data_IF_773849013088
#
_entry.id   IF_773849013088
#
_cell.length_a   1.000
_cell.length_b   1.000
_cell.length_c   1.000
_cell.angle_alpha   90.00
_cell.angle_beta   90.00
_cell.angle_gamma   90.00
#
_symmetry.space_group_name_H-M   'P 1'
#
loop_
_entity.id
_entity.type
_entity.pdbx_description
1 polymer ?
#
# COMPACT_ATOMS: atom_id res chain seq x y z
N UNK A 1 -15.32 16.98 17.91
CA UNK A 1 -15.04 16.72 16.91
C UNK A 1 -15.56 15.53 16.15
N UNK A 2 -15.98 14.73 17.37
CA UNK A 2 -16.83 13.58 17.41
C UNK A 2 -18.51 13.60 16.97
N UNK A 3 -18.61 14.47 17.14
CA UNK A 3 -20.14 15.34 16.80
C UNK A 3 -20.51 15.28 15.79
N UNK A 4 -19.42 15.62 14.83
CA UNK A 4 -19.46 15.40 13.28
C UNK A 4 -19.35 14.01 12.89
N UNK A 5 -20.64 14.26 12.11
CA UNK A 5 -20.44 12.74 11.31
C UNK A 5 -19.39 12.42 10.24
N UNK A 6 -19.18 13.36 9.32
CA UNK A 6 -18.12 13.02 8.33
C UNK A 6 -16.62 12.80 9.04
N UNK A 7 -16.54 13.78 10.37
CA UNK A 7 -14.95 13.41 11.22
C UNK A 7 -15.39 11.72 11.31
N UNK A 8 -16.14 11.55 12.17
CA UNK A 8 -16.57 9.90 12.63
C UNK A 8 -16.32 9.11 11.44
N UNK A 9 -17.03 9.67 10.36
CA UNK A 9 -16.64 8.73 9.10
C UNK A 9 -15.48 8.31 8.62
N UNK A 10 -14.40 9.79 9.12
CA UNK A 10 -13.19 9.96 8.56
C UNK A 10 -12.28 8.87 9.17
N UNK A 11 -12.41 9.10 10.85
CA UNK A 11 -11.67 7.73 11.62
C UNK A 11 -12.08 6.62 11.22
N UNK A 12 -13.15 6.07 11.17
CA UNK A 12 -13.48 4.75 10.74
C UNK A 12 -12.89 4.11 9.34
N UNK A 13 -13.00 5.06 8.32
CA UNK A 13 -12.07 4.94 7.13
C UNK A 13 -10.26 4.81 7.62
N UNK A 14 -9.91 6.10 7.94
CA UNK A 14 -8.57 5.62 8.28
C UNK A 14 -8.09 4.29 9.13
N UNK A 15 -9.03 3.71 10.19
CA UNK A 15 -9.03 2.56 11.16
C UNK A 15 -8.99 1.49 9.94
N UNK A 16 -9.89 1.89 9.38
CA UNK A 16 -10.01 -0.17 8.26
C UNK A 16 -8.34 0.23 7.20
N UNK A 17 -8.25 1.40 6.37
CA UNK A 17 -7.31 1.39 5.65
C UNK A 17 -5.99 1.45 6.59
N UNK A 18 -5.71 1.98 7.47
CA UNK A 18 -4.23 1.19 8.39
C UNK A 18 -4.38 0.19 8.78
N UNK A 19 -5.16 -0.59 8.82
CA UNK A 19 -5.61 -1.94 8.97
C UNK A 19 -4.79 -2.76 8.25
N UNK A 20 -5.67 -2.61 6.98
CA UNK A 20 -4.69 -2.87 5.79
C UNK A 20 -3.86 -2.73 5.06
N UNK A 21 -3.56 -1.38 5.34
CA UNK A 21 -2.24 -0.98 4.66
C UNK A 21 -1.17 -1.62 5.45
N UNK A 22 -1.09 -1.58 7.01
CA UNK A 22 -0.49 -2.45 7.68
C UNK A 22 -0.09 -3.78 7.54
N UNK A 23 -1.17 -4.34 7.28
CA UNK A 23 -0.82 -5.92 7.08
C UNK A 23 -0.30 -6.14 6.09
N UNK A 24 -1.01 -5.81 4.51
CA UNK A 24 -0.85 -5.78 3.72
C UNK A 24 0.82 -5.58 3.06
N UNK A 25 1.48 -4.38 3.82
CA UNK A 25 2.46 -3.43 3.36
C UNK A 25 3.69 -4.60 4.56
N UNK A 26 3.54 -4.97 5.52
CA UNK A 26 4.46 -5.53 6.21
C UNK A 26 4.92 -6.94 5.17
N UNK A 27 3.77 -7.67 4.86
CA UNK A 27 4.29 -8.57 3.83
C UNK A 27 4.66 -8.11 2.00
N UNK A 28 4.36 -6.92 2.21
CA UNK A 28 5.16 -6.36 0.56
C UNK A 28 6.31 -5.83 1.39
N UNK A 29 6.95 -5.32 1.93
CA UNK A 29 7.99 -4.95 2.38
C UNK A 29 8.86 -6.16 2.62
N UNK A 30 8.38 -7.14 3.51
CA UNK A 30 9.33 -8.66 3.81
C UNK A 30 9.91 -9.13 2.58
N UNK A 31 8.95 -9.29 1.69
CA UNK A 31 8.90 -9.98 -0.02
C UNK A 31 10.07 -9.29 -0.68
N UNK A 32 10.25 -7.44 -0.47
CA UNK A 32 11.14 -6.85 -0.95
C UNK A 32 10.07 -5.90 -2.17
N UNK A 33 9.23 -6.25 -2.69
CA UNK A 33 7.86 -6.23 -2.91
C UNK A 33 7.70 -5.01 -3.34
N UNK A 34 8.46 -3.59 -2.73
CA UNK A 34 7.56 -2.38 -2.39
C UNK A 34 7.73 -1.52 -3.81
N UNK A 35 8.38 -1.80 -4.39
CA UNK A 35 8.63 -1.20 -6.10
C UNK A 35 7.01 -1.40 -6.67
N UNK A 36 6.57 -2.57 -6.69
CA UNK A 36 5.44 -3.00 -7.29
C UNK A 36 4.01 -2.89 -6.83
N UNK A 37 3.95 -2.63 -4.97
CA UNK A 37 3.34 -1.30 -4.69
C UNK A 37 3.55 -0.42 -4.63
N UNK A 38 4.38 0.39 -5.14
CA UNK A 38 4.36 2.14 -5.82
C UNK A 38 3.49 2.16 -6.96
N UNK A 39 4.29 0.94 -8.06
CA UNK A 39 3.68 1.16 -9.35
C UNK A 39 2.12 0.71 -9.44
N UNK A 40 1.59 0.03 -8.40
CA UNK A 40 0.14 -0.58 -8.06
C UNK A 40 -0.80 0.69 -8.20
N UNK A 41 0.12 1.93 -6.93
CA UNK A 41 -1.07 2.90 -6.72
C UNK A 41 -1.28 3.82 -8.18
N UNK A 42 -0.12 3.82 -8.83
CA UNK A 42 0.07 5.19 -9.26
C UNK A 42 -0.43 4.73 -11.24
N UNK A 43 -0.54 3.09 -10.93
CA UNK A 43 -0.47 2.56 -12.23
C UNK A 43 -2.76 2.45 -12.63
N UNK A 44 -3.50 2.59 -11.23
CA UNK A 44 -4.57 3.22 -10.60
C UNK A 44 -5.12 4.37 -10.98
N UNK A 45 -4.23 5.22 -11.41
CA UNK A 45 -4.53 6.79 -11.87
C UNK A 45 -5.24 6.37 -13.37
N UNK A 46 -5.08 5.94 -14.42
CA UNK A 46 -5.52 6.27 -15.45
C UNK A 46 -6.78 5.22 -15.61
N UNK A 47 -6.89 4.39 -14.52
CA UNK A 47 -8.34 3.87 -14.38
C UNK A 47 -9.07 4.65 -13.87
N UNK A 48 -8.71 5.73 -12.82
CA UNK A 48 -9.82 6.25 -12.14
C UNK A 48 -9.85 7.39 -13.28
N UNK A 49 -9.45 8.13 -14.08
CA UNK A 49 -9.39 8.91 -15.08
C UNK A 49 -10.26 8.60 -16.28
N UNK A 50 -9.87 7.75 -17.19
CA UNK A 50 -10.47 6.99 -17.94
C UNK A 50 -11.98 6.31 -17.90
N UNK A 51 -12.22 5.72 -16.19
CA UNK A 51 -13.85 5.48 -15.92
C UNK A 51 -14.78 6.66 -15.70
N UNK A 52 -13.89 7.98 -15.33
CA UNK A 52 -14.04 9.31 -15.60
C UNK A 52 -14.67 9.88 -17.15
N UNK A 53 -13.79 9.19 -17.82
CA UNK A 53 -14.28 10.08 -19.45
C UNK A 53 -15.90 8.96 -19.89
N UNK A 54 -15.61 7.64 -19.36
CA UNK A 54 -17.28 6.93 -19.62
C UNK A 54 -18.10 6.94 -19.18
N UNK A 55 -17.91 7.79 -17.37
CA UNK A 55 -18.52 8.22 -16.98
C UNK A 55 -19.77 7.25 -15.78
N UNK A 56 -18.20 6.70 -15.45
CA UNK A 56 -18.28 5.33 -14.37
C UNK A 56 -17.68 5.84 -12.99
N UNK A 57 -18.01 5.36 -11.91
CA UNK A 57 -17.50 5.63 -11.30
C UNK A 57 -15.52 5.63 -11.00
N UNK A 58 -15.01 6.56 -10.55
CA UNK A 58 -13.65 6.53 -10.71
C UNK A 58 -12.55 5.64 -9.85
N UNK A 59 -13.44 5.16 -8.81
CA UNK A 59 -12.96 4.16 -7.66
C UNK A 59 -13.16 2.87 -7.95
N UNK A 60 -14.10 2.26 -9.27
CA UNK A 60 -14.39 0.99 -9.78
C UNK A 60 -13.16 1.12 -11.01
N UNK A 61 -12.79 2.15 -11.30
CA UNK A 61 -12.12 2.20 -12.77
C UNK A 61 -10.99 1.78 -12.52
N UNK A 62 -10.47 2.64 -10.89
CA UNK A 62 -8.97 2.68 -10.32
C UNK A 62 -9.08 0.92 -9.80
N UNK A 63 -10.07 0.32 -9.24
CA UNK A 63 -9.39 -0.81 -8.79
C UNK A 63 -9.52 -1.89 -9.64
N UNK A 64 -10.56 -1.64 -10.39
CA UNK A 64 -10.40 -2.94 -11.98
C UNK A 64 -8.86 -2.53 -12.56
N UNK A 65 -8.51 -1.60 -12.71
CA UNK A 65 -6.96 -1.37 -13.62
C UNK A 65 -5.96 -1.54 -12.50
N UNK A 66 -6.17 -1.45 -11.25
CA UNK A 66 -4.55 -2.05 -10.54
C UNK A 66 -5.12 -3.32 -9.87
N UNK A 67 -6.06 -3.74 -10.44
CA UNK A 67 -6.28 -5.64 -10.40
C UNK A 67 -5.62 -6.17 -11.35
N UNK A 68 -5.53 -5.32 -12.88
CA UNK A 68 -4.89 -6.08 -13.84
C UNK A 68 -4.06 -6.15 -13.84
N UNK A 69 -3.30 -4.84 -13.05
CA UNK A 69 -2.22 -4.27 -13.61
C UNK A 69 -1.74 -5.50 -12.21
N UNK A 70 -1.89 -5.67 -10.86
CA UNK A 70 -1.60 -6.70 -10.16
C UNK A 70 -1.69 -7.77 -10.94
N UNK A 71 -2.41 -8.47 -11.59
CA UNK A 71 -2.51 -9.54 -11.66
C UNK A 71 -1.06 -10.03 -12.79
N UNK A 72 -1.05 -9.25 -13.95
CA UNK A 72 0.34 -8.76 -14.55
C UNK A 72 1.76 -8.93 -14.18
N UNK A 73 1.62 -8.14 -13.28
CA UNK A 73 2.75 -8.06 -12.17
C UNK A 73 3.35 -9.32 -11.19
N UNK A 74 2.01 -10.05 -10.63
CA UNK A 74 2.11 -11.49 -10.16
C UNK A 74 2.57 -12.60 -11.06
N UNK A 75 1.87 -12.26 -12.09
CA UNK A 75 2.74 -13.54 -13.28
C UNK A 75 3.68 -13.17 -14.05
N UNK A 76 4.48 -12.19 -13.72
CA UNK A 76 6.07 -12.01 -14.34
C UNK A 76 7.21 -12.48 -13.41
N UNK A 77 5.88 -13.40 -12.00
CA UNK A 77 6.94 -13.95 -10.79
C UNK A 77 7.83 -13.29 -10.31
N UNK A 78 9.17 -13.99 -10.36
CA UNK A 78 10.36 -13.11 -9.59
C UNK A 78 11.55 -13.50 -10.64
N UNK A 79 10.97 -12.95 -12.07
CA UNK A 79 12.11 -12.58 -13.21
C UNK A 79 13.13 -11.57 -12.99
N UNK A 80 14.31 -12.20 -13.45
CA UNK A 80 15.23 -10.95 -13.27
C UNK A 80 14.92 -9.90 -14.43
N UNK A 81 14.26 -9.29 -14.84
CA UNK A 81 13.34 -7.78 -15.39
C UNK A 81 12.30 -7.23 -15.07
N UNK A 82 11.53 -8.27 -13.88
CA UNK A 82 10.38 -7.92 -13.20
C UNK A 82 10.41 -6.02 -13.11
N UNK A 83 11.51 -5.78 -12.19
CA UNK A 83 11.07 -3.68 -11.84
C UNK A 83 11.44 -3.23 -13.31
N UNK A 84 12.00 -3.48 -14.29
CA UNK A 84 12.20 -3.04 -15.34
C UNK A 84 10.70 -2.87 -16.93
N UNK A 85 9.83 -4.08 -16.29
CA UNK A 85 8.70 -4.29 -16.54
C UNK A 85 7.47 -3.40 -15.78
N UNK A 86 7.95 -3.57 -15.02
CA UNK A 86 6.75 -2.87 -14.12
C UNK A 86 7.18 -1.03 -14.05
N UNK A 87 8.61 -0.81 -14.19
CA UNK A 87 8.61 0.35 -14.38
C UNK A 87 8.07 1.12 -16.22
N UNK A 88 8.25 0.28 -16.72
CA UNK A 88 7.33 0.92 -18.37
C UNK A 88 5.49 0.81 -18.12
N UNK A 89 5.76 -0.34 -17.35
CA UNK A 89 3.90 -0.30 -16.87
C UNK A 89 3.56 1.00 -16.31
N UNK A 90 4.57 1.38 -15.77
CA UNK A 90 4.01 2.37 -14.49
C UNK A 90 3.72 3.81 -15.44
N UNK A 91 5.20 3.93 -16.85
CA UNK A 91 5.50 5.05 -16.91
C UNK A 91 4.36 5.80 -18.30
N UNK A 92 3.94 4.05 -19.03
CA UNK A 92 3.07 4.33 -19.59
C UNK A 92 1.59 4.74 -19.14
N UNK A 93 0.91 3.98 -17.89
CA UNK A 93 -0.03 4.33 -17.34
C UNK A 93 0.12 6.09 -16.76
N UNK A 94 0.93 6.41 -16.61
CA UNK A 94 0.91 7.61 -15.78
C UNK A 94 0.88 8.45 -17.40
N UNK A 95 1.30 8.50 -18.35
CA UNK A 95 0.78 9.03 -19.84
C UNK A 95 -0.35 8.59 -20.06
N UNK A 96 -1.19 7.40 -20.18
CA UNK A 96 -2.68 6.85 -19.98
C UNK A 96 -3.67 7.85 -19.25
N UNK A 97 -3.13 8.08 -18.49
CA UNK A 97 -3.39 8.92 -17.30
C UNK A 97 -3.79 10.40 -17.32
N UNK A 98 -2.52 10.72 -17.77
CA UNK A 98 -2.80 12.59 -18.40
C UNK A 98 -3.21 12.40 -19.86
N UNK A 99 -3.67 11.57 -20.68
CA UNK A 99 -4.36 11.58 -21.85
C UNK A 99 -5.74 12.04 -21.62
N UNK A 100 -5.78 10.79 -20.81
CA UNK A 100 -7.73 10.92 -20.08
C UNK A 100 -7.95 11.91 -19.72
N UNK A 101 -7.20 12.55 -19.09
CA UNK A 101 -7.42 14.12 -18.38
C UNK A 101 -7.39 15.29 -19.41
N UNK A 102 -6.55 14.97 -20.00
CA UNK A 102 -6.28 15.86 -21.65
C UNK A 102 -7.73 15.89 -21.93
N UNK A 103 -8.40 14.70 -22.55
CA UNK A 103 -10.07 14.94 -23.16
C UNK A 103 -11.17 15.47 -22.42
N UNK A 104 -10.70 15.20 -21.24
CA UNK A 104 -11.94 15.30 -19.65
C UNK A 104 -12.08 16.80 -18.73
N UNK A 105 -11.63 17.48 -18.58
CA UNK A 105 -11.05 18.81 -17.88
C UNK A 105 -11.75 19.20 -17.30
N UNK A 106 -13.40 18.63 -16.82
CA UNK A 106 -13.73 18.57 -16.28
C UNK A 106 -13.90 17.48 -15.16
N UNK A 107 -13.18 16.86 -15.46
CA UNK A 107 -12.33 15.89 -14.49
C UNK A 107 -11.43 16.50 -13.23
N UNK A 108 -11.15 17.51 -13.28
CA UNK A 108 -9.74 17.48 -12.85
C UNK A 108 -10.17 17.95 -11.18
N UNK A 109 -11.02 18.04 -10.60
CA UNK A 109 -11.49 17.95 -9.19
C UNK A 109 -11.55 16.68 -8.74
N UNK A 110 -11.90 15.55 -9.60
CA UNK A 110 -11.97 13.97 -9.17
C UNK A 110 -10.48 13.48 -9.50
N UNK A 111 -9.78 14.21 -10.45
CA UNK A 111 -8.47 13.47 -10.38
C UNK A 111 -7.35 14.29 -9.11
N UNK A 112 -7.51 15.40 -8.95
CA UNK A 112 -7.42 16.24 -7.90
C UNK A 112 -7.43 14.77 -6.42
N UNK A 113 -8.60 14.58 -6.07
CA UNK A 113 -9.27 13.60 -4.63
C UNK A 113 -8.18 12.58 -5.31
N UNK A 114 -8.24 11.60 -6.08
CA UNK A 114 -7.63 10.40 -7.02
C UNK A 114 -6.08 10.76 -5.97
N UNK A 115 -5.37 11.99 -6.55
CA UNK A 115 -4.20 12.37 -6.50
C UNK A 115 -3.62 12.56 -5.17
N UNK A 116 -4.12 13.10 -4.08
CA UNK A 116 -3.82 13.81 -2.50
C UNK A 116 -5.31 12.82 -1.72
N UNK A 117 -5.82 12.30 -2.48
CA UNK A 117 -6.98 11.51 -1.21
C UNK A 117 -8.23 12.74 -0.90
N UNK A 118 -8.85 12.57 -0.31
CA UNK A 118 -10.24 12.67 0.09
C UNK A 118 -11.14 12.34 1.29
N UNK A 119 -10.13 12.23 2.62
CA UNK A 119 -10.60 11.76 4.01
C UNK A 119 -12.02 12.08 4.47
N UNK A 120 -11.91 13.70 3.97
CA UNK A 120 -13.18 13.98 4.92
C UNK A 120 -14.82 13.84 3.76
N UNK A 121 -14.31 14.25 2.77
CA UNK A 121 -15.63 13.58 1.83
C UNK A 121 -16.25 12.31 1.82
N UNK A 122 -15.60 11.49 2.98
CA UNK A 122 -16.09 10.03 3.02
C UNK A 122 -17.53 9.85 3.49
N UNK A 123 -18.43 9.30 2.82
CA UNK A 123 -19.75 8.62 3.05
C UNK A 123 -19.70 7.44 4.03
N UNK A 124 -20.74 7.28 5.28
CA UNK A 124 -20.84 6.12 5.64
C UNK A 124 -21.32 4.58 4.65
N UNK A 125 -21.61 5.04 3.39
CA UNK A 125 -21.66 3.99 2.63
C UNK A 125 -20.44 3.25 1.86
N UNK A 126 -19.47 4.57 1.78
CA UNK A 126 -18.17 4.61 1.31
C UNK A 126 -17.00 3.88 2.55
N UNK A 127 -17.69 4.05 3.29
CA UNK A 127 -16.63 2.94 4.74
C UNK A 127 -17.52 1.68 5.07
N UNK A 128 -18.50 1.57 4.68
CA UNK A 128 -18.73 0.07 4.82
C UNK A 128 -18.27 -0.74 3.68
N UNK A 129 -18.50 0.15 2.16
CA UNK A 129 -17.49 -0.77 1.34
C UNK A 129 -15.97 -1.25 1.88
N UNK A 130 -15.55 -0.24 2.45
CA UNK A 130 -13.78 -0.30 2.83
C UNK A 130 -13.46 -1.45 3.79
N UNK A 131 -14.84 -1.48 4.16
CA UNK A 131 -14.90 -2.14 5.71
C UNK A 131 -15.36 -3.90 4.84
N UNK A 132 -15.85 -3.81 4.29
CA UNK A 132 -16.35 -5.27 3.87
C UNK A 132 -14.83 -5.59 2.73
N UNK A 133 -14.14 -5.32 1.86
CA UNK A 133 -13.31 -5.22 1.13
C UNK A 133 -11.80 -5.35 2.16
N UNK A 134 -11.75 -4.59 3.11
CA UNK A 134 -10.72 -4.73 3.84
C UNK A 134 -11.15 -6.67 4.90
N UNK A 135 -12.18 -6.98 5.22
CA UNK A 135 -12.48 -7.53 5.66
C UNK A 135 -12.24 -9.14 4.45
N UNK A 136 -12.47 -8.80 3.38
CA UNK A 136 -11.90 -9.92 2.82
C UNK A 136 -10.80 -10.18 2.15
N UNK A 137 -9.82 -8.94 2.51
CA UNK A 137 -8.52 -8.85 2.09
C UNK A 137 -7.50 -9.48 3.15
N UNK A 138 -7.93 -9.06 4.22
CA UNK A 138 -7.40 -9.58 5.57
C UNK A 138 -8.02 -11.31 6.02
N UNK A 139 -8.99 -11.68 4.93
CA UNK A 139 -9.43 -13.01 5.19
C UNK A 139 -8.25 -13.76 4.63
N UNK A 140 -8.24 -13.25 2.97
CA UNK A 140 -7.77 -13.97 2.06
C UNK A 140 -6.18 -13.91 2.32
N UNK A 141 -5.63 -12.78 3.19
CA UNK A 141 -4.21 -12.77 3.44
C UNK A 141 -3.93 -13.74 4.83
N UNK A 142 -5.03 -13.75 5.65
CA UNK A 142 -4.92 -14.83 6.50
C UNK A 142 -4.70 -16.16 5.69
N UNK A 143 -4.93 -16.65 4.73
CA UNK A 143 -5.45 -17.91 4.27
C UNK A 143 -3.99 -18.30 2.98
N UNK A 144 -3.90 -17.37 2.68
CA UNK A 144 -2.51 -17.50 1.84
C UNK A 144 -1.01 -17.02 2.81
N UNK A 145 -1.44 -16.41 3.91
CA UNK A 145 -0.13 -16.02 4.73
C UNK A 145 0.93 -17.44 4.81
N UNK A 146 0.47 -18.44 5.06
CA UNK A 146 1.47 -19.43 5.10
C UNK A 146 2.37 -20.19 3.90
N UNK A 147 1.50 -20.25 2.66
CA UNK A 147 2.39 -20.67 1.65
C UNK A 147 2.76 -19.49 1.13
N UNK A 148 2.72 -18.10 1.58
CA UNK A 148 2.95 -16.91 1.43
C UNK A 148 4.87 -16.36 1.98
N UNK A 149 4.76 -16.67 3.05
CA UNK A 149 5.70 -16.55 4.14
C UNK A 149 6.91 -18.08 3.77
N UNK A 150 6.53 -18.65 3.12
CA UNK A 150 7.23 -20.12 2.65
C UNK A 150 8.21 -19.90 1.27
N UNK A 151 7.47 -19.39 0.11
CA UNK A 151 7.68 -18.85 -0.71
C UNK A 151 8.50 -17.93 -1.20
N UNK A 152 8.80 -16.64 0.32
CA UNK A 152 9.37 -15.88 0.26
C UNK A 152 10.49 -15.98 1.32
N UNK A 153 10.33 -16.83 2.19
CA UNK A 153 11.79 -17.48 2.93
C UNK A 153 12.60 -18.31 1.90
N UNK A 154 12.00 -19.46 1.48
CA UNK A 154 12.39 -20.19 1.03
C UNK A 154 12.13 -20.60 -0.45
N UNK A 155 12.32 -20.36 -1.84
CA UNK A 155 11.22 -20.34 -2.45
C UNK A 155 11.57 -21.74 -3.26
N UNK A 156 13.06 -22.27 -3.10
CA UNK A 156 13.14 -24.04 -4.25
C UNK A 156 12.61 -25.08 -3.24
N UNK A 157 12.35 -24.60 -1.90
CA UNK A 157 12.05 -25.80 -1.21
C UNK A 157 10.45 -25.42 -0.85
N UNK A 158 9.65 -24.26 -1.51
CA UNK A 158 8.18 -23.85 -1.39
C UNK A 158 7.75 -24.79 -2.53
N UNK A 159 8.52 -24.76 -4.03
CA UNK A 159 8.30 -25.02 -4.90
C UNK A 159 8.34 -27.02 -5.44
N UNK A 160 9.56 -27.31 -4.41
CA UNK A 160 9.30 -28.26 -3.94
C UNK A 160 8.79 -29.17 -3.54
N UNK A 161 7.65 -28.52 -2.61
CA UNK A 161 6.84 -29.15 -1.54
C UNK A 161 5.60 -28.86 -2.28
N UNK A 162 5.30 -28.32 -3.67
CA UNK A 162 4.72 -28.38 -4.63
C UNK A 162 3.83 -27.16 -4.46
N UNK A 163 4.39 -25.46 -3.82
CA UNK A 163 3.54 -24.60 -3.97
C UNK A 163 3.81 -24.07 -4.76
N UNK A 164 2.30 -23.28 -5.95
CA UNK A 164 2.61 -23.20 -6.92
C UNK A 164 3.46 -21.47 -6.88
N UNK A 165 4.71 -20.74 -6.78
CA UNK A 165 5.19 -19.21 -6.51
C UNK A 165 4.47 -18.61 -7.48
N UNK A 166 4.18 -18.77 -8.81
CA UNK A 166 3.65 -17.96 -9.97
C UNK A 166 2.12 -17.27 -8.90
N UNK A 167 1.01 -18.02 -8.71
CA UNK A 167 -0.27 -18.37 -8.38
C UNK A 167 -0.33 -17.53 -7.02
N UNK A 168 0.92 -18.26 -6.06
CA UNK A 168 0.91 -17.22 -4.81
C UNK A 168 1.13 -15.52 -4.50
N UNK A 169 1.96 -15.50 -5.62
CA UNK A 169 2.68 -14.16 -6.03
C UNK A 169 1.69 -13.18 -6.68
N UNK A 170 1.03 -13.80 -7.30
CA UNK A 170 -0.61 -13.35 -8.13
C UNK A 170 -1.53 -12.80 -7.29
N UNK A 171 -1.83 -14.15 -6.24
CA UNK A 171 -2.94 -13.90 -5.71
C UNK A 171 -2.28 -12.54 -4.49
N UNK A 172 -1.33 -12.55 -4.28
CA UNK A 172 -1.02 -11.66 -3.25
C UNK A 172 -0.87 -10.27 -3.57
N UNK A 173 -0.36 -9.83 -5.14
CA UNK A 173 -0.42 -8.75 -5.79
C UNK A 173 -1.92 -8.42 -5.94
N UNK A 174 -2.56 -9.37 -6.18
CA UNK A 174 -4.20 -8.78 -6.38
C UNK A 174 -4.88 -7.85 -4.97
N UNK A 175 -4.27 -8.84 -3.93
CA UNK A 175 -4.35 -8.45 -2.61
C UNK A 175 -3.89 -6.91 -2.30
N UNK A 176 -2.84 -6.91 -3.05
CA UNK A 176 -1.86 -5.34 -2.74
C UNK A 176 -3.02 -4.52 -3.83
N UNK A 177 -3.10 -4.76 -4.77
CA UNK A 177 -3.99 -4.03 -5.57
C UNK A 177 -4.98 -3.45 -5.49
N UNK A 178 -6.27 -4.10 -4.73
CA UNK A 178 -7.53 -4.00 -3.99
C UNK A 178 -7.26 -3.20 -2.29
N UNK A 179 -6.09 -3.25 -1.69
CA UNK A 179 -5.88 -2.70 -0.62
C UNK A 179 -4.77 -1.52 -0.90
N UNK A 180 -4.34 -1.24 -1.98
CA UNK A 180 -3.67 0.28 -2.46
C UNK A 180 -5.00 1.01 -3.11
N UNK A 181 -5.91 0.10 -3.68
CA UNK A 181 -7.38 1.02 -4.11
C UNK A 181 -8.34 1.32 -3.19
N UNK A 182 -8.07 1.07 -1.89
CA UNK A 182 -8.94 1.56 -0.84
C UNK A 182 -8.29 2.63 -0.34
N UNK A 183 -6.57 2.64 -0.12
CA UNK A 183 -5.35 3.74 0.29
C UNK A 183 -5.81 4.49 -0.08
N UNK A 184 -5.63 4.71 -1.73
CA UNK A 184 -5.94 5.73 -2.55
C UNK A 184 -7.63 6.48 -1.83
N UNK A 185 -8.32 6.24 -1.59
CA UNK A 185 -9.90 7.35 -1.29
C UNK A 185 -9.42 8.16 -0.34
N UNK A 186 -8.28 8.03 0.64
CA UNK A 186 -7.96 8.39 2.12
C UNK A 186 -6.78 9.03 1.68
N UNK A 187 -5.90 8.52 1.40
CA UNK A 187 -4.71 9.30 1.42
C UNK A 187 -4.37 9.88 0.15
N UNK A 188 -4.58 9.59 -1.02
CA UNK A 188 -4.12 9.50 -2.26
C UNK A 188 -3.28 8.76 -3.01
N UNK A 189 -2.86 8.86 -4.30
CA UNK A 189 -2.25 7.59 -5.27
C UNK A 189 -0.84 8.11 -4.61
N UNK A 190 -0.26 9.26 -4.74
CA UNK A 190 1.11 9.85 -4.72
C UNK A 190 1.37 9.35 -2.72
N UNK A 191 0.85 9.10 -2.02
CA UNK A 191 1.33 9.14 -0.84
C UNK A 191 0.66 7.85 0.04
N UNK A 192 -0.22 6.63 -0.50
CA UNK A 192 -0.36 5.62 -0.44
C UNK A 192 0.96 4.72 0.55
N UNK A 193 1.61 4.87 -0.61
CA UNK A 193 2.95 4.43 -0.56
C UNK A 193 3.19 4.49 0.60
N UNK A 194 3.47 5.95 1.43
CA UNK A 194 3.87 6.33 2.65
C UNK A 194 3.16 5.83 4.01
N UNK A 195 1.87 5.25 3.87
CA UNK A 195 0.72 4.49 4.71
C UNK A 195 1.07 3.42 5.28
N UNK A 196 1.72 2.81 3.62
CA UNK A 196 1.76 0.85 3.74
C UNK A 196 3.27 0.49 3.97
N UNK A 197 3.99 0.87 3.26
CA UNK A 197 5.52 0.93 3.27
C UNK A 197 6.14 1.33 4.83
N UNK A 198 5.83 2.57 5.04
CA UNK A 198 7.11 3.25 6.15
C UNK A 198 6.36 2.71 7.75
N UNK A 199 4.99 2.21 8.19
CA UNK A 199 4.90 1.68 9.15
C UNK A 199 5.20 0.19 9.53
N UNK A 200 5.12 -0.12 8.16
CA UNK A 200 5.99 -1.57 7.71
C UNK A 200 7.06 -2.02 7.87
N UNK A 201 7.77 -0.89 7.31
CA UNK A 201 9.30 -0.90 7.43
C UNK A 201 9.90 -0.70 8.99
N UNK A 202 9.12 -0.07 9.17
CA UNK A 202 9.10 0.59 10.90
C UNK A 202 8.95 -0.99 11.61
N UNK A 203 8.28 -1.59 11.42
CA UNK A 203 7.83 -2.85 12.06
C UNK A 203 8.95 -3.62 12.04
N UNK A 204 8.79 -3.93 10.82
CA UNK A 204 10.04 -5.28 10.74
C UNK A 204 11.35 -4.81 10.89
N UNK A 205 11.63 -3.46 11.32
CA UNK A 205 12.87 -3.46 11.97
C UNK A 205 12.97 -3.47 13.35
N UNK A 206 11.94 -3.28 14.21
CA UNK A 206 11.31 -3.15 15.55
C UNK A 206 11.47 -4.59 16.42
N UNK A 207 10.93 -5.71 15.11
CA UNK A 207 10.42 -6.95 15.36
C UNK A 207 11.27 -8.09 14.84
N UNK A 208 11.03 -9.34 15.77
CA UNK A 208 11.97 -10.30 15.66
C UNK A 208 10.96 -11.47 14.40
N UNK A 209 9.84 -11.42 14.76
CA UNK A 209 8.64 -12.68 14.68
C UNK A 209 7.84 -11.98 13.42
N UNK A 210 7.03 -12.57 12.58
CA UNK A 210 5.82 -12.12 11.82
C UNK A 210 4.63 -11.72 12.19
N UNK A 211 4.28 -13.27 13.12
CA UNK A 211 2.62 -12.22 14.01
C UNK A 211 3.12 -11.00 14.37
N UNK A 212 4.21 -10.83 15.42
CA UNK A 212 4.72 -8.95 15.88
C UNK A 212 5.05 -8.25 15.32
N UNK A 213 5.43 -8.50 14.23
CA UNK A 213 5.80 -7.43 12.74
C UNK A 213 5.03 -7.47 12.23
N UNK A 214 3.38 -7.93 12.16
CA UNK A 214 2.08 -7.50 11.76
C UNK A 214 1.60 -6.51 12.68
N UNK A 215 1.47 -7.02 13.39
CA UNK A 215 0.38 -6.27 14.59
C UNK A 215 1.03 -4.70 15.06
N UNK A 216 2.53 -4.82 14.73
CA UNK A 216 2.83 -3.14 15.50
C UNK A 216 3.07 -2.72 13.47
N UNK A 217 3.00 -3.09 12.79
CA UNK A 217 2.51 -2.37 11.49
C UNK A 217 1.28 -1.76 11.42
N UNK A 218 0.04 -2.95 11.87
CA UNK A 218 -1.11 -2.11 11.70
C UNK A 218 -1.06 -0.87 12.58
N UNK A 219 -0.39 -1.30 14.31
CA UNK A 219 -0.64 -0.46 15.08
C UNK A 219 -0.34 1.01 14.74
N UNK A 220 0.89 0.75 14.32
CA UNK A 220 1.90 1.94 13.50
C UNK A 220 1.03 2.50 12.76
N UNK A 221 0.59 1.85 11.13
CA UNK A 221 -0.39 2.64 10.25
C UNK A 221 -1.42 3.14 11.12
N UNK A 222 -2.55 2.63 11.92
CA UNK A 222 -3.38 3.44 12.69
C UNK A 222 -3.33 4.46 13.75
N UNK A 223 -2.13 4.72 14.11
CA UNK A 223 -1.49 5.50 15.26
C UNK A 223 -1.27 6.77 13.98
N UNK A 224 -0.37 6.30 12.79
CA UNK A 224 0.06 7.77 12.29
C UNK A 224 -0.96 8.14 11.34
N UNK A 225 -2.38 7.42 10.75
CA UNK A 225 -3.45 7.78 10.08
C UNK A 225 -4.65 8.86 11.06
N UNK A 226 -4.30 7.96 12.77
CA UNK A 226 -4.87 9.26 13.28
C UNK A 226 -4.48 10.58 14.00
N UNK A 227 -3.38 10.34 14.15
CA UNK A 227 -2.54 11.71 14.18
C UNK A 227 -2.28 12.41 12.99
N UNK A 228 -2.34 11.83 12.05
CA UNK A 228 -2.96 13.09 11.03
C UNK A 228 -3.49 13.34 10.37
N UNK A 229 -4.91 12.81 11.10
CA UNK A 229 -6.06 13.20 10.90
C UNK A 229 -6.32 14.37 12.25
N UNK A 230 -5.95 14.24 13.27
CA UNK A 230 -6.10 14.94 14.48
C UNK A 230 -5.72 16.47 13.61
N UNK A 231 -4.30 16.51 13.39
CA UNK A 231 -3.55 17.34 13.12
C UNK A 231 -4.32 18.05 11.59
N UNK A 232 -4.32 17.23 10.55
CA UNK A 232 -5.38 17.68 9.65
C UNK A 232 -6.06 19.35 10.32
N UNK A 233 -7.25 18.53 11.02
CA UNK A 233 -8.33 18.93 11.55
C UNK A 233 -8.12 20.62 11.98
N UNK A 234 -6.75 20.34 12.98
CA UNK A 234 -6.32 21.47 14.08
C UNK A 234 -5.23 22.52 13.02
N UNK A 235 -4.39 21.83 12.27
CA UNK A 235 -3.84 22.92 11.44
C UNK A 235 -4.00 23.29 9.96
N UNK A 236 -5.24 22.43 9.91
CA UNK A 236 -5.77 23.17 8.29
C UNK A 236 -4.96 22.33 6.82
N UNK A 237 -4.22 21.94 7.61
CA UNK A 237 -3.12 21.60 6.41
C UNK A 237 -3.35 19.73 5.81
N UNK A 238 -3.29 19.54 4.64
CA UNK A 238 -3.32 18.40 4.09
C UNK A 238 -3.23 17.42 4.85
N UNK A 239 -4.03 16.12 5.31
CA UNK A 239 -3.99 14.38 5.80
C UNK A 239 -2.84 14.12 5.59
N UNK A 240 -2.81 13.75 4.35
CA UNK A 240 -1.87 13.73 3.25
C UNK A 240 -0.31 14.02 3.32
N UNK A 241 -0.11 14.98 3.98
CA UNK A 241 1.07 15.27 4.47
C UNK A 241 1.25 14.64 5.87
N UNK A 242 0.85 15.00 6.65
CA UNK A 242 0.50 15.05 7.74
C UNK A 242 1.12 13.22 8.21
N UNK A 243 -0.05 12.36 7.18
CA UNK A 243 0.80 10.53 6.77
C UNK A 243 2.28 10.61 6.70
N UNK A 244 3.08 11.25 5.49
CA UNK A 244 3.94 11.44 4.84
C UNK A 244 5.58 11.69 6.10
N UNK A 245 5.03 13.06 6.47
CA UNK A 245 5.83 13.40 7.58
C UNK A 245 6.02 12.41 8.65
N UNK A 246 4.36 12.15 9.23
CA UNK A 246 4.65 10.95 10.47
C UNK A 246 5.36 9.82 9.94
N UNK A 247 5.22 8.86 9.18
CA UNK A 247 5.62 7.91 8.31
C UNK A 247 6.93 8.22 8.38
N UNK A 248 7.53 8.71 8.01
CA UNK A 248 9.42 9.10 7.72
C UNK A 248 9.47 9.25 9.02
N UNK A 249 9.34 10.46 9.93
CA UNK A 249 9.59 10.23 11.18
C UNK A 249 9.58 9.05 11.62
N UNK A 250 8.77 8.49 11.84
CA UNK A 250 8.76 6.86 12.49
C UNK A 250 10.09 5.77 11.85
N UNK A 251 10.11 5.74 11.31
CA UNK A 251 10.71 5.28 10.31
C UNK A 251 12.30 5.59 10.52
N UNK A 252 12.78 7.20 10.28
CA UNK A 252 14.07 7.73 11.02
C UNK A 252 14.41 7.18 12.17
N UNK A 253 13.72 7.29 13.25
CA UNK A 253 13.64 7.23 14.58
C UNK A 253 14.17 5.96 14.68
N UNK A 254 13.10 4.92 14.26
CA UNK A 254 13.27 3.25 14.57
C UNK A 254 14.49 2.99 14.03
N UNK A 255 15.35 3.74 13.22
CA UNK A 255 16.95 3.46 12.72
C UNK A 255 17.90 4.00 13.49
N UNK A 256 17.58 5.12 14.06
CA UNK A 256 18.10 5.97 15.20
C UNK A 256 18.27 4.81 16.30
N UNK A 257 17.05 4.01 16.91
CA UNK A 257 17.48 3.54 17.97
C UNK A 257 18.10 1.76 17.76
N UNK A 258 18.04 1.47 16.77
CA UNK A 258 19.27 0.50 16.28
C UNK A 258 20.47 0.93 15.92
N UNK A 259 21.28 0.86 16.98
CA UNK A 259 22.69 1.73 16.57
C UNK A 259 23.03 0.17 15.89
N UNK A 260 23.96 0.60 14.42
CA UNK A 260 24.86 -0.71 14.34
C UNK A 260 25.52 -1.70 15.10
N UNK A 261 24.31 -2.96 15.61
CA UNK A 261 25.03 -3.25 15.82
C UNK A 261 25.76 -4.61 14.90
N UNK A 262 27.57 -5.10 14.83
CA UNK A 262 27.69 -6.26 13.95
C UNK A 262 27.73 -5.84 12.75
N UNK A 263 29.20 -4.64 12.14
CA UNK A 263 30.22 -4.85 11.21
C UNK A 263 31.06 -6.00 11.34
N UNK A 264 31.24 -7.54 10.63
CA UNK A 264 32.03 -7.98 11.04
C UNK A 264 33.32 -7.78 10.88
N UNK A 265 34.13 -8.25 12.05
CA UNK A 265 35.19 -9.21 12.04
C UNK A 265 35.83 -10.20 10.89
N UNK A 266 35.74 -9.17 9.42
CA UNK A 266 36.49 -9.53 8.51
C UNK A 266 37.86 -8.86 8.09
N UNK A 267 38.43 -8.40 9.37
CA UNK A 267 39.62 -8.23 8.87
C UNK A 267 40.37 -8.78 9.95
N UNK A 268 40.39 -10.29 11.08
CA UNK A 268 40.91 -11.23 11.60
C UNK A 268 41.55 -12.49 11.11
N UNK A 269 41.09 -12.20 9.16
CA UNK A 269 41.92 -13.95 8.51
C UNK A 269 42.72 -13.39 7.57
N UNK A 270 43.57 -11.85 7.54
CA UNK A 270 44.78 -11.80 7.32
C UNK A 270 46.09 -11.78 7.92
N UNK A 271 46.36 -13.15 8.01
CA UNK A 271 47.61 -13.62 8.71
C UNK A 271 47.60 -15.28 8.41
N UNK A 272 49.40 -15.49 8.14
CA UNK A 272 50.45 -14.94 8.20
C UNK A 272 50.98 -14.48 7.36
#
# INVERSE_FOLDING_TARGET
MFDYEFMRNAFYACTIVGIVSGAVGYFLVLRGQTFAGHALSHVGFPGATGAGLIGLSPFLGLTVFTVAAGIGIGLLGERAHRDVAIGIVLTLSLGLGLLFLHFYTAFASQATNVLFGNVLGISLRTVIVLAVLAVAILVALLLIARPLLFASLQPELAEARGVPLTLVSTLFMVLVAVATSEAVQIVGVLLVFALMVAPAATALRLTSGVGAGVLTSIALAVIIAWISLTLAFLTDWPTSFWITALGAAAYVVSGMVRRPSVRETQSADAGP
#
